data_IF_518782802639
#
_entry.id   IF_518782802639
#
_cell.length_a   1.000
_cell.length_b   1.000
_cell.length_c   1.000
_cell.angle_alpha   90.00
_cell.angle_beta   90.00
_cell.angle_gamma   90.00
#
_symmetry.space_group_name_H-M   'P 1'
#
loop_
_entity.id
_entity.type
_entity.pdbx_description
1 polymer ?
#
# COMPACT_ATOMS: atom_id res chain seq x y z
N UNK A 1 2.12 0.06 15.03
CA UNK A 1 2.26 0.95 13.79
C UNK A 1 3.22 0.55 12.90
N UNK A 2 2.56 0.22 11.44
CA UNK A 2 3.02 -0.42 10.22
C UNK A 2 4.52 0.23 9.86
N UNK A 3 5.44 -0.71 9.59
CA UNK A 3 6.64 -0.46 9.22
C UNK A 3 6.45 -0.03 7.86
N UNK A 4 5.93 -0.92 6.92
CA UNK A 4 5.79 -0.41 5.43
C UNK A 4 5.10 0.84 5.15
N UNK A 5 4.09 1.20 6.03
CA UNK A 5 3.53 2.57 5.86
C UNK A 5 4.51 4.08 5.80
N UNK A 6 5.33 3.63 6.85
CA UNK A 6 6.00 4.74 7.57
C UNK A 6 6.98 4.96 5.78
N UNK A 7 8.25 3.84 5.76
CA UNK A 7 8.85 3.54 4.94
C UNK A 7 8.34 3.82 3.34
N UNK A 8 6.96 4.05 3.39
CA UNK A 8 6.30 4.27 1.86
C UNK A 8 6.40 5.46 1.71
N UNK A 9 6.02 6.43 2.75
CA UNK A 9 5.78 7.99 3.05
C UNK A 9 6.43 8.54 3.22
N UNK A 10 7.67 7.88 3.88
CA UNK A 10 9.03 8.72 3.73
C UNK A 10 9.67 8.54 2.10
N UNK A 11 9.79 7.66 1.43
CA UNK A 11 10.39 7.35 0.21
C UNK A 11 9.24 8.44 -0.94
N UNK A 12 7.96 8.27 -0.69
CA UNK A 12 7.60 9.18 -1.79
C UNK A 12 7.24 10.55 -1.05
N UNK A 13 7.62 11.06 -0.01
CA UNK A 13 8.37 12.37 0.28
C UNK A 13 9.42 12.43 0.13
N UNK A 14 10.41 12.05 -0.35
CA UNK A 14 11.40 11.71 -0.72
C UNK A 14 11.45 12.52 -2.34
N UNK A 15 10.75 11.70 -3.04
CA UNK A 15 10.32 11.33 -4.60
C UNK A 15 9.95 13.05 -4.34
N UNK A 16 8.89 13.12 -3.77
CA UNK A 16 8.05 14.62 -4.29
C UNK A 16 9.10 15.97 -4.24
N UNK A 17 9.70 15.56 -2.57
CA UNK A 17 11.08 16.63 -2.87
C UNK A 17 11.81 16.77 -3.92
N UNK A 18 12.51 15.42 -4.59
CA UNK A 18 13.50 15.50 -5.21
C UNK A 18 13.12 15.68 -6.64
N UNK A 19 11.40 16.29 -6.65
CA UNK A 19 11.21 16.44 -7.80
C UNK A 19 11.05 18.25 -7.95
N UNK A 20 11.22 19.20 -6.94
CA UNK A 20 11.54 20.22 -6.66
C UNK A 20 13.02 20.92 -7.41
N UNK A 21 14.30 19.68 -7.58
CA UNK A 21 15.13 20.20 -7.67
C UNK A 21 15.93 20.25 -9.29
N UNK A 22 16.48 21.68 -8.71
CA UNK A 22 16.50 22.16 -10.31
C UNK A 22 18.14 21.45 -11.20
N UNK A 23 18.03 20.24 -10.59
CA UNK A 23 18.98 19.14 -11.38
C UNK A 23 17.90 18.45 -12.01
N UNK A 24 17.14 17.98 -11.82
CA UNK A 24 15.61 17.08 -12.44
C UNK A 24 14.88 18.33 -13.35
N UNK A 25 14.61 19.61 -13.08
CA UNK A 25 14.09 20.18 -13.95
C UNK A 25 14.44 20.55 -15.31
N UNK A 26 13.40 20.33 -16.09
CA UNK A 26 13.88 20.96 -17.17
C UNK A 26 14.34 22.96 -17.77
N UNK A 27 15.29 22.79 -18.29
CA UNK A 27 15.79 23.86 -18.67
C UNK A 27 15.27 24.54 -19.88
N UNK A 28 15.85 26.08 -20.74
CA UNK A 28 15.37 25.89 -22.41
C UNK A 28 16.12 25.28 -23.06
N UNK A 29 15.77 24.68 -24.50
CA UNK A 29 16.63 24.15 -25.18
C UNK A 29 17.90 24.15 -25.81
N UNK A 30 18.66 25.33 -25.75
CA UNK A 30 19.82 25.49 -26.05
C UNK A 30 20.45 24.91 -24.55
N UNK A 31 19.95 24.64 -23.10
CA UNK A 31 20.86 24.02 -22.28
C UNK A 31 20.77 22.20 -22.28
N UNK A 32 21.30 22.01 -23.43
CA UNK A 32 20.80 20.48 -23.80
C UNK A 32 21.47 19.54 -22.77
N UNK A 33 23.07 19.63 -22.59
CA UNK A 33 23.63 18.81 -21.37
C UNK A 33 23.14 18.83 -19.92
N UNK A 34 22.52 19.79 -19.37
CA UNK A 34 21.47 20.10 -18.42
C UNK A 34 20.10 18.98 -18.73
N UNK A 35 19.41 19.16 -19.28
CA UNK A 35 18.28 18.65 -19.82
C UNK A 35 18.59 17.04 -20.18
N UNK A 36 19.85 16.82 -20.63
CA UNK A 36 20.20 15.01 -20.73
C UNK A 36 20.26 14.72 -19.11
N UNK A 37 21.22 15.27 -18.86
CA UNK A 37 21.21 14.95 -17.14
C UNK A 37 19.90 14.88 -16.31
N UNK A 38 18.77 16.19 -16.64
CA UNK A 38 17.77 15.75 -15.70
C UNK A 38 16.75 15.16 -16.20
N UNK A 39 16.71 14.20 -17.68
CA UNK A 39 16.18 13.57 -18.04
C UNK A 39 16.57 11.78 -17.70
N UNK A 40 18.11 11.61 -17.53
CA UNK A 40 18.52 10.16 -16.87
C UNK A 40 17.89 10.49 -15.22
N UNK A 41 18.16 11.73 -14.55
CA UNK A 41 17.77 11.66 -13.13
C UNK A 41 15.67 11.22 -13.07
N UNK A 42 14.87 11.88 -14.01
CA UNK A 42 13.78 11.84 -13.74
C UNK A 42 13.54 10.62 -14.19
N UNK A 43 14.38 9.33 -15.04
CA UNK A 43 13.99 8.18 -15.32
C UNK A 43 14.62 7.25 -14.29
N UNK A 44 15.44 7.69 -13.40
CA UNK A 44 15.94 7.18 -12.21
C UNK A 44 14.94 7.15 -11.25
N UNK A 45 14.17 8.59 -11.13
CA UNK A 45 13.04 8.64 -9.69
C UNK A 45 11.35 7.84 -10.16
N UNK A 46 11.69 7.85 -11.59
CA UNK A 46 10.32 6.86 -12.68
C UNK A 46 10.70 5.39 -11.21
N UNK A 47 11.71 5.15 -11.66
CA UNK A 47 12.07 3.71 -11.38
C UNK A 47 12.30 3.16 -9.74
N UNK A 48 12.79 4.27 -9.32
CA UNK A 48 12.91 4.31 -7.69
C UNK A 48 10.94 4.69 -7.16
N UNK A 49 10.41 5.25 -7.23
CA UNK A 49 8.98 5.64 -7.32
C UNK A 49 7.88 4.39 -7.23
N UNK A 50 8.12 3.93 -8.30
CA UNK A 50 7.41 2.50 -8.52
C UNK A 50 7.86 1.32 -7.52
N UNK A 51 9.26 1.29 -7.52
CA UNK A 51 9.62 -0.12 -6.52
C UNK A 51 9.20 0.74 -5.01
N UNK A 52 9.07 1.38 -4.58
CA UNK A 52 8.50 1.93 -3.33
C UNK A 52 7.23 1.49 -3.50
N UNK A 53 6.68 1.98 -4.27
CA UNK A 53 5.10 1.25 -4.19
C UNK A 53 4.99 -0.40 -4.24
N UNK A 54 5.72 -0.93 -5.29
CA UNK A 54 5.76 -2.07 -5.44
C UNK A 54 5.93 -2.87 -3.80
N UNK A 55 7.35 -2.23 -3.22
CA UNK A 55 7.77 -2.89 -1.65
C UNK A 55 6.81 -2.58 -0.68
N UNK A 56 5.96 -1.00 -0.78
CA UNK A 56 5.09 -1.08 0.38
C UNK A 56 4.07 -2.18 0.36
N UNK A 57 3.59 -2.83 -0.85
CA UNK A 57 2.35 -3.60 -1.50
C UNK A 57 2.94 -4.98 -0.64
N UNK A 58 4.08 -5.13 -1.45
CA UNK A 58 4.65 -6.85 -0.61
C UNK A 58 4.68 -6.64 0.99
N UNK A 59 5.67 -5.85 1.51
CA UNK A 59 5.87 -5.11 2.89
C UNK A 59 4.16 -5.12 3.91
N UNK A 60 3.13 -4.80 3.40
CA UNK A 60 2.58 -4.61 4.01
C UNK A 60 1.54 -5.81 3.89
N UNK A 61 1.45 -6.45 2.90
CA UNK A 61 0.64 -7.87 2.89
C UNK A 61 1.44 -8.61 3.95
N UNK A 62 2.44 -8.73 4.13
CA UNK A 62 3.29 -9.34 4.94
C UNK A 62 3.08 -9.44 6.41
N UNK A 63 2.70 -7.96 6.81
CA UNK A 63 2.59 -7.25 7.84
C UNK A 63 0.98 -8.24 8.32
N UNK A 64 0.06 -7.60 7.53
CA UNK A 64 -0.59 -8.22 7.58
C UNK A 64 -1.06 -9.64 7.86
N UNK A 65 -0.35 -10.82 6.84
CA UNK A 65 -0.34 -12.13 7.38
C UNK A 65 0.12 -12.42 8.66
N UNK A 66 0.96 -11.71 9.02
CA UNK A 66 2.14 -12.09 10.51
C UNK A 66 0.74 -11.48 11.56
N UNK A 67 -0.10 -10.74 10.91
CA UNK A 67 -0.96 -10.49 12.36
C UNK A 67 -2.25 -11.56 12.15
N UNK A 68 -2.60 -12.20 11.18
CA UNK A 68 -3.56 -12.95 10.86
C UNK A 68 -3.48 -14.00 11.88
N UNK A 69 -2.00 -14.13 12.37
CA UNK A 69 -1.68 -15.57 12.88
C UNK A 69 -2.12 -15.16 14.53
N UNK A 70 -2.11 -14.32 15.10
CA UNK A 70 -2.44 -13.87 16.30
C UNK A 70 -3.97 -13.27 16.34
N UNK A 71 -4.76 -13.88 15.39
CA UNK A 71 -6.11 -13.20 15.64
C UNK A 71 -6.90 -14.29 16.48
N UNK A 72 -6.33 -15.65 16.71
CA UNK A 72 -7.16 -16.89 17.26
C UNK A 72 -8.45 -17.42 16.28
N UNK A 73 -8.63 -16.77 15.42
CA UNK A 73 -9.30 -17.39 14.19
C UNK A 73 -9.08 -18.76 13.67
N UNK A 74 -8.98 -19.88 13.84
CA UNK A 74 -9.10 -20.99 13.50
C UNK A 74 -8.82 -21.35 12.00
N UNK A 75 -7.75 -21.98 11.64
CA UNK A 75 -7.39 -21.99 9.71
C UNK A 75 -8.37 -22.13 9.20
N UNK A 76 -9.09 -23.20 9.34
CA UNK A 76 -10.35 -23.54 8.52
C UNK A 76 -11.33 -22.98 8.21
N UNK A 77 -11.50 -21.89 9.34
CA UNK A 77 -12.62 -20.13 9.27
C UNK A 77 -12.37 -19.50 8.31
N UNK A 78 -10.25 -19.44 8.11
CA UNK A 78 -10.47 -18.29 7.65
C UNK A 78 -11.32 -18.26 5.54
N UNK A 79 -10.78 -16.88 5.07
CA UNK A 79 -11.27 -17.29 3.73
C UNK A 79 -10.70 -18.13 2.71
N UNK A 80 -11.48 -19.11 2.08
CA UNK A 80 -11.05 -20.47 1.42
C UNK A 80 -9.44 -19.48 0.43
N UNK A 81 -9.80 -18.47 -0.31
CA UNK A 81 -8.66 -18.04 -0.89
C UNK A 81 -7.29 -17.79 -0.29
N UNK A 82 -7.74 -17.42 1.47
CA UNK A 82 -6.12 -16.79 1.85
C UNK A 82 -6.05 -18.19 2.63
N UNK A 83 -6.96 -19.14 2.71
CA UNK A 83 -6.46 -20.93 2.93
C UNK A 83 -4.92 -21.15 2.18
N UNK A 84 -5.84 -21.43 0.63
CA UNK A 84 -5.32 -21.88 -0.32
C UNK A 84 -3.63 -21.19 -0.48
N UNK A 85 -4.08 -19.68 -0.77
CA UNK A 85 -2.56 -18.98 -0.93
C UNK A 85 -1.55 -18.45 0.15
N UNK A 86 -1.90 -19.36 1.20
CA UNK A 86 -0.88 -19.52 2.26
C UNK A 86 -0.43 -20.62 2.65
N UNK A 87 -1.09 -21.71 2.16
CA UNK A 87 -0.64 -23.34 1.95
C UNK A 87 0.05 -23.50 0.39
N UNK A 88 -0.84 -23.86 -0.83
CA UNK A 88 -0.44 -24.44 -1.93
C UNK A 88 0.23 -23.27 -2.43
N UNK A 89 -0.35 -22.22 -2.76
CA UNK A 89 0.74 -21.24 -3.57
C UNK A 89 1.56 -20.22 -2.98
N UNK A 90 1.66 -20.60 -1.56
CA UNK A 90 2.80 -20.47 -0.93
C UNK A 90 4.32 -20.96 -1.20
N UNK A 91 4.26 -22.69 -1.75
CA UNK A 91 5.04 -23.31 -2.30
C UNK A 91 6.03 -22.51 -3.43
N UNK A 92 5.11 -22.32 -4.76
CA UNK A 92 5.72 -21.09 -5.31
C UNK A 92 6.74 -20.18 -5.07
N UNK A 93 6.29 -19.41 -4.14
CA UNK A 93 7.16 -18.59 -3.47
C UNK A 93 8.16 -18.43 -2.53
N UNK A 94 8.21 -19.68 -2.16
CA UNK A 94 9.43 -20.47 -1.24
C UNK A 94 9.98 -20.50 -1.85
N UNK A 95 9.83 -21.61 -2.99
CA UNK A 95 10.79 -21.98 -4.26
C UNK A 95 11.45 -20.90 -5.16
N UNK A 96 11.04 -19.59 -5.66
CA UNK A 96 11.20 -18.46 -5.99
C UNK A 96 12.15 -17.82 -5.43
N UNK A 97 11.48 -17.57 -4.18
CA UNK A 97 12.58 -16.76 -3.08
C UNK A 97 14.41 -17.73 -2.64
N UNK A 98 14.26 -19.02 -2.55
CA UNK A 98 15.37 -19.98 -2.82
C UNK A 98 16.15 -19.95 -3.88
N UNK A 99 15.77 -19.41 -5.00
CA UNK A 99 16.49 -19.32 -5.71
C UNK A 99 17.13 -18.15 -5.77
N UNK A 100 16.55 -16.77 -5.14
CA UNK A 100 17.49 -15.71 -4.93
C UNK A 100 18.53 -15.88 -4.09
N UNK A 101 18.91 -16.74 -3.20
CA UNK A 101 19.48 -17.18 -1.86
C UNK A 101 20.71 -17.53 -2.38
N UNK A 102 21.62 -16.97 -2.24
CA UNK A 102 23.35 -17.62 -2.98
C UNK A 102 23.62 -18.94 -2.50
N UNK A 103 23.52 -19.14 -1.01
CA UNK A 103 24.30 -19.96 0.12
C UNK A 103 23.39 -21.16 0.15
N UNK A 104 24.07 -22.06 -0.08
CA UNK A 104 22.92 -23.74 0.19
C UNK A 104 22.93 -23.62 1.55
N UNK A 105 23.22 -23.07 2.68
CA UNK A 105 22.62 -23.06 4.13
C UNK A 105 21.34 -22.47 4.54
N UNK A 106 21.42 -20.99 3.23
CA UNK A 106 20.50 -19.99 3.46
C UNK A 106 19.07 -20.74 3.10
N UNK A 107 19.18 -21.56 1.78
CA UNK A 107 18.64 -21.76 1.19
C UNK A 107 17.51 -22.93 2.17
N UNK A 108 18.41 -23.86 2.73
CA UNK A 108 18.13 -24.99 3.72
C UNK A 108 17.38 -24.54 4.72
N UNK A 109 18.17 -23.72 5.57
CA UNK A 109 17.30 -22.50 6.97
C UNK A 109 15.86 -21.66 6.24
N UNK A 110 15.74 -21.08 5.40
CA UNK A 110 14.76 -20.75 4.76
C UNK A 110 13.61 -21.51 4.07
N UNK A 111 13.95 -23.02 3.15
CA UNK A 111 12.84 -23.91 3.15
C UNK A 111 12.23 -24.30 4.50
N UNK A 112 13.29 -24.59 5.52
CA UNK A 112 12.64 -25.11 7.33
C UNK A 112 11.54 -24.02 7.63
N UNK A 113 12.56 -22.68 7.40
CA UNK A 113 11.21 -21.49 8.32
C UNK A 113 9.65 -21.53 8.10
N UNK A 114 9.91 -21.32 6.23
CA UNK A 114 8.67 -21.08 5.88
C UNK A 114 7.60 -22.41 5.61
N UNK A 115 8.08 -23.74 5.37
CA UNK A 115 7.38 -25.31 5.06
C UNK A 115 6.85 -25.31 6.73
N UNK A 116 7.56 -25.27 7.85
CA UNK A 116 7.35 -24.84 9.31
C UNK A 116 5.87 -24.60 9.61
N UNK A 117 6.25 -22.90 8.98
CA UNK A 117 4.50 -22.53 9.08
C UNK A 117 3.22 -22.95 8.19
N UNK A 118 3.72 -23.42 6.93
CA UNK A 118 2.78 -24.01 6.59
C UNK A 118 2.46 -25.25 7.16
N UNK A 119 2.95 -25.75 7.42
CA UNK A 119 2.56 -27.08 8.53
C UNK A 119 1.88 -26.57 9.37
N UNK A 120 2.35 -25.89 10.15
CA UNK A 120 1.84 -25.16 11.35
C UNK A 120 -0.06 -24.86 11.60
N UNK A 121 -0.66 -24.52 9.95
CA UNK A 121 -2.24 -23.97 9.64
C UNK A 121 -2.46 -25.46 9.92
N UNK A 122 -2.16 -26.87 10.52
CA UNK A 122 -2.83 -28.43 10.64
C UNK A 122 -3.33 -27.93 12.11
N UNK A 123 -2.55 -26.72 12.77
CA UNK A 123 -2.84 -27.21 14.23
C UNK A 123 -3.60 -25.55 14.60
N UNK A 124 -4.39 -25.69 15.61
CA UNK A 124 -4.98 -24.47 16.37
C UNK A 124 -3.97 -23.10 16.70
N UNK A 125 -2.62 -23.30 16.94
CA UNK A 125 -2.32 -22.32 17.00
C UNK A 125 -0.91 -22.15 15.47
N UNK A 126 -1.24 -21.41 14.83
CA UNK A 126 -0.83 -21.46 13.43
C UNK A 126 0.04 -19.68 12.95
N UNK A 127 1.08 -20.13 12.53
CA UNK A 127 1.69 -18.50 11.77
C UNK A 127 1.73 -18.75 10.11
N UNK A 128 0.99 -17.83 9.77
CA UNK A 128 1.11 -17.50 8.27
C UNK A 128 2.51 -17.00 7.47
N UNK A 129 2.84 -17.44 6.49
CA UNK A 129 4.38 -17.58 5.79
C UNK A 129 4.19 -15.69 5.65
N UNK A 130 5.22 -14.89 6.08
CA UNK A 130 4.96 -13.30 5.33
C UNK A 130 4.96 -13.05 3.97
N UNK A 131 5.20 -14.43 2.96
CA UNK A 131 5.85 -14.64 1.69
C UNK A 131 4.59 -15.43 0.93
N UNK A 132 3.50 -15.50 1.67
CA UNK A 132 2.38 -16.35 0.42
C UNK A 132 2.18 -15.56 -0.92
N UNK A 133 2.03 -13.98 -0.39
CA UNK A 133 1.66 -13.52 -1.38
C UNK A 133 2.85 -12.28 -2.29
N UNK A 134 2.61 -12.43 -3.79
CA UNK A 134 3.41 -11.54 -4.30
C UNK A 134 5.00 -11.90 -4.29
N UNK A 135 5.46 -12.49 -3.39
CA UNK A 135 6.91 -13.01 -3.55
C UNK A 135 7.53 -14.24 -4.45
N UNK A 136 6.77 -14.69 -5.30
CA UNK A 136 7.02 -15.77 -6.28
C UNK A 136 7.58 -14.64 -7.69
N UNK A 137 7.69 -13.64 -7.85
CA UNK A 137 7.51 -12.61 -9.11
C UNK A 137 8.71 -11.64 -8.34
N UNK A 138 9.40 -11.14 -8.88
CA UNK A 138 10.16 -9.82 -9.23
C UNK A 138 9.63 -8.56 -8.74
N UNK A 139 8.25 -8.49 -9.87
CA UNK A 139 7.63 -7.29 -9.86
C UNK A 139 6.38 -7.38 -9.40
N UNK A 140 5.71 -6.70 -8.88
CA UNK A 140 4.42 -6.84 -8.71
C UNK A 140 3.34 -6.08 -9.79
N UNK A 141 2.70 -7.86 -10.56
CA UNK A 141 1.65 -6.68 -11.27
C UNK A 141 0.61 -6.86 -11.01
N UNK A 142 -0.94 -6.02 -11.86
CA UNK A 142 -2.07 -5.70 -11.31
C UNK A 142 -2.58 -7.45 -10.79
N UNK A 143 -2.44 -7.90 -11.82
CA UNK A 143 -3.09 -9.17 -11.14
C UNK A 143 -2.66 -9.83 -9.95
N UNK A 144 -1.63 -9.78 -9.13
CA UNK A 144 -1.18 -9.81 -8.16
C UNK A 144 -1.47 -9.00 -6.99
N UNK A 145 -2.15 -7.71 -7.03
CA UNK A 145 -2.61 -6.94 -6.04
C UNK A 145 -4.01 -7.43 -6.14
N UNK A 146 -4.85 -7.42 -7.40
CA UNK A 146 -6.34 -8.70 -7.46
C UNK A 146 -6.20 -9.37 -6.40
N UNK A 147 -5.51 -9.77 -7.21
CA UNK A 147 -4.92 -11.56 -6.40
C UNK A 147 -4.92 -11.51 -4.17
N UNK A 148 -4.01 -10.79 -4.21
CA UNK A 148 -3.74 -10.40 -2.68
C UNK A 148 -5.50 -10.06 -2.57
N UNK A 149 -6.19 -9.20 -2.40
CA UNK A 149 -6.65 -8.25 -2.18
C UNK A 149 -8.19 -9.33 -1.96
N UNK A 150 -8.19 -10.52 -2.96
CA UNK A 150 -9.32 -11.20 -3.13
C UNK A 150 -9.26 -12.38 -2.31
N UNK A 151 -8.19 -12.91 -1.39
CA UNK A 151 -7.79 -13.49 -0.55
C UNK A 151 -8.57 -12.89 0.86
N UNK A 152 -8.67 -11.71 1.36
CA UNK A 152 -9.23 -10.91 2.06
C UNK A 152 -10.78 -10.38 1.49
N UNK A 153 -11.27 -11.63 0.86
CA UNK A 153 -13.00 -11.04 0.58
C UNK A 153 -12.99 -10.23 -0.40
N UNK A 154 -12.34 -9.18 -0.71
CA UNK A 154 -13.23 -7.92 -1.70
C UNK A 154 -12.67 -8.56 -3.22
N UNK A 155 -14.06 -8.48 -3.65
CA UNK A 155 -14.72 -8.73 -5.34
C UNK A 155 -14.57 -8.06 -6.10
N UNK A 156 -13.98 -6.77 -5.86
CA UNK A 156 -13.50 -5.52 -7.28
C UNK A 156 -12.75 -4.92 -6.71
N UNK A 157 -11.41 -5.52 -6.12
CA UNK A 157 -10.15 -4.73 -5.61
C UNK A 157 -9.48 -3.58 -6.38
N UNK A 158 -9.43 -3.37 -7.17
CA UNK A 158 -9.03 -2.34 -7.96
C UNK A 158 -10.19 -1.02 -7.84
N UNK A 159 -11.66 -1.39 -8.59
CA UNK A 159 -13.01 -0.80 -8.17
C UNK A 159 -13.09 -0.30 -6.76
N UNK A 160 -12.21 -0.53 -5.26
CA UNK A 160 -12.88 -0.27 -4.13
C UNK A 160 -11.91 0.52 -3.97
N UNK A 161 -10.66 0.16 -4.09
CA UNK A 161 -9.22 1.19 -4.33
C UNK A 161 -9.79 2.42 -4.64
N UNK A 162 -9.90 2.25 -6.14
CA UNK A 162 -10.26 3.41 -6.66
C UNK A 162 -11.80 4.56 -6.16
N UNK A 163 -12.82 3.94 -5.71
CA UNK A 163 -13.59 4.60 -4.73
C UNK A 163 -13.39 5.22 -3.28
N UNK A 164 -12.04 4.37 -2.66
CA UNK A 164 -11.51 5.01 -1.92
C UNK A 164 -10.66 6.40 -2.17
N UNK A 165 -10.34 6.20 -3.11
CA UNK A 165 -9.51 7.36 -3.41
C UNK A 165 -10.22 8.54 -3.93
N UNK A 166 -11.10 7.98 -4.56
CA UNK A 166 -11.77 9.20 -4.95
C UNK A 166 -12.97 9.97 -3.96
N UNK A 167 -13.11 9.66 -2.81
CA UNK A 167 -13.53 10.23 -1.79
C UNK A 167 -12.67 10.69 -0.89
N UNK A 168 -11.02 10.72 -1.31
CA UNK A 168 -9.74 11.33 -1.14
C UNK A 168 -9.65 12.45 -2.13
N UNK A 169 -10.37 12.55 -3.13
CA UNK A 169 -10.04 13.32 -4.61
C UNK A 169 -8.51 13.07 -4.72
N UNK A 170 -8.08 11.73 -4.88
CA UNK A 170 -6.62 11.72 -5.19
C UNK A 170 -6.66 10.55 -6.53
N UNK A 171 -8.39 10.52 -7.01
CA UNK A 171 -8.14 9.16 -8.30
C UNK A 171 -8.96 10.44 -8.85
N UNK A 172 -8.78 10.67 -10.39
CA UNK A 172 -9.77 10.91 -11.80
C UNK A 172 -10.32 9.93 -12.24
N UNK A 173 -9.17 8.90 -12.90
CA UNK A 173 -9.08 7.99 -13.32
C UNK A 173 -9.15 6.87 -13.01
N UNK A 174 -9.40 5.05 -13.29
CA UNK A 174 -9.32 4.32 -12.52
C UNK A 174 -7.65 3.88 -12.60
N UNK A 175 -8.02 3.74 -11.24
CA UNK A 175 -6.37 3.27 -10.67
C UNK A 175 -5.66 1.83 -11.29
N UNK A 176 -7.15 1.14 -11.69
CA UNK A 176 -5.59 -0.12 -12.53
C UNK A 176 -4.95 0.28 -13.68
N UNK A 177 -5.74 1.13 -14.47
CA UNK A 177 -4.65 1.29 -15.81
C UNK A 177 -3.50 2.47 -15.73
N UNK A 178 -4.33 3.39 -14.54
CA UNK A 178 -2.88 3.89 -13.50
C UNK A 178 -1.69 2.92 -13.26
N UNK A 179 -1.65 2.16 -12.92
CA UNK A 179 -0.85 1.24 -12.51
C UNK A 179 0.00 0.99 -13.28
N UNK A 180 -0.76 -0.06 -14.06
CA UNK A 180 -0.51 -0.49 -15.23
C UNK A 180 0.31 0.55 -16.80
N UNK A 181 0.01 1.55 -16.57
CA UNK A 181 0.63 3.04 -17.22
C UNK A 181 2.29 3.11 -16.73
N UNK A 182 2.02 3.09 -15.29
CA UNK A 182 3.15 3.45 -14.45
C UNK A 182 4.29 2.37 -14.54
N UNK A 183 3.70 1.21 -14.59
CA UNK A 183 4.27 0.11 -14.79
C UNK A 183 4.97 -0.20 -16.18
N UNK A 184 4.66 0.13 -17.54
CA UNK A 184 4.78 0.47 -18.80
C UNK A 184 6.26 1.50 -18.60
N UNK A 185 5.83 3.06 -18.11
CA UNK A 185 6.50 3.72 -18.17
C UNK A 185 8.08 3.64 -16.94
N UNK A 186 8.14 2.87 -16.63
CA UNK A 186 9.08 2.25 -15.07
C UNK A 186 10.29 0.83 -15.97
N UNK A 187 9.42 0.25 -16.84
CA UNK A 187 9.91 -0.47 -17.81
C UNK A 187 10.93 0.25 -18.84
N UNK A 188 10.08 1.62 -19.69
CA UNK A 188 10.52 2.03 -20.49
C UNK A 188 11.76 3.20 -20.19
N UNK A 189 11.80 3.56 -18.52
CA UNK A 189 12.70 4.24 -18.11
C UNK A 189 14.22 3.56 -17.71
N UNK A 190 13.90 2.55 -17.23
CA UNK A 190 14.85 1.51 -17.00
C UNK A 190 15.59 0.70 -17.67
N UNK A 191 15.09 0.40 -19.45
CA UNK A 191 15.62 0.22 -20.48
C UNK A 191 15.96 0.51 -21.90
N UNK A 192 14.73 1.54 -21.91
CA UNK A 192 15.23 2.43 -23.36
C UNK A 192 16.30 3.64 -23.24
N UNK A 193 17.33 3.51 -23.78
CA UNK A 193 18.24 4.79 -23.41
C UNK A 193 17.77 6.34 -24.06
N UNK A 194 16.75 6.16 -24.75
CA UNK A 194 15.97 7.76 -25.12
C UNK A 194 14.65 8.12 -24.66
N UNK A 195 14.12 6.65 -23.30
CA UNK A 195 13.27 7.30 -22.38
C UNK A 195 13.32 8.32 -21.90
N UNK A 196 12.26 9.16 -22.19
CA UNK A 196 11.99 10.92 -21.29
C UNK A 196 10.64 10.45 -20.89
N UNK A 197 11.06 10.81 -18.95
CA UNK A 197 9.73 10.80 -17.78
C UNK A 197 9.52 12.10 -17.79
N UNK A 198 8.32 12.69 -18.56
CA UNK A 198 8.32 14.17 -18.22
C UNK A 198 7.88 14.43 -16.27
N UNK A 199 8.54 15.63 -15.96
CA UNK A 199 8.07 15.51 -14.53
C UNK A 199 6.87 15.72 -14.12
N UNK A 200 5.76 16.45 -15.32
CA UNK A 200 4.69 16.41 -14.82
C UNK A 200 3.89 14.49 -14.42
N UNK A 201 4.80 13.57 -15.00
CA UNK A 201 4.22 12.18 -14.99
C UNK A 201 4.53 11.61 -13.75
N UNK A 202 5.55 12.19 -13.10
CA UNK A 202 6.28 11.93 -11.99
C UNK A 202 5.05 12.17 -10.49
N UNK A 203 4.78 13.91 -10.83
CA UNK A 203 3.82 14.79 -9.59
C UNK A 203 2.78 13.77 -9.77
N UNK A 204 2.15 13.40 -11.04
CA UNK A 204 0.62 12.43 -11.37
C UNK A 204 1.38 11.25 -10.73
N UNK A 205 2.28 10.14 -10.83
CA UNK A 205 2.68 9.44 -10.14
C UNK A 205 2.55 9.13 -8.79
N UNK A 206 2.85 10.33 -8.07
CA UNK A 206 3.03 10.52 -6.93
C UNK A 206 2.20 10.21 -5.75
N UNK A 207 0.95 11.08 -6.44
CA UNK A 207 -0.61 11.13 -6.26
C UNK A 207 -1.22 9.70 -5.91
N UNK A 208 -1.11 9.27 -7.29
CA UNK A 208 -1.48 7.84 -7.55
C UNK A 208 -0.99 6.66 -6.99
N UNK A 209 0.20 6.67 -6.61
CA UNK A 209 1.34 6.01 -5.56
C UNK A 209 0.33 5.50 -4.51
N UNK A 210 0.08 6.97 -3.83
CA UNK A 210 -0.62 7.42 -2.59
C UNK A 210 -1.75 7.08 -2.54
N UNK A 211 -2.59 6.95 -3.69
CA UNK A 211 -3.94 6.60 -3.89
C UNK A 211 -3.84 5.36 -3.66
N UNK A 212 -3.26 4.35 -4.49
CA UNK A 212 -3.42 3.06 -4.19
C UNK A 212 -2.94 2.71 -3.31
N UNK A 213 -1.54 2.73 -2.52
CA UNK A 213 -0.97 2.31 -1.27
C UNK A 213 -2.00 3.00 -0.33
N UNK A 214 -2.66 3.91 0.11
CA UNK A 214 -3.91 4.26 0.60
C UNK A 214 -4.89 2.94 0.83
N UNK A 215 -5.67 2.72 -0.45
CA UNK A 215 -6.90 2.31 -0.61
C UNK A 215 -6.59 0.53 -0.52
N UNK A 216 -5.23 -0.13 -0.49
CA UNK A 216 -4.56 -1.06 -0.37
C UNK A 216 -4.36 -1.44 0.66
N UNK A 217 -4.06 -0.78 1.78
CA UNK A 217 -4.03 -0.80 3.34
C UNK A 217 -5.29 -0.73 4.14
N UNK A 218 -6.48 0.27 3.75
CA UNK A 218 -7.04 0.32 4.29
C UNK A 218 -8.18 -1.02 4.15
N UNK A 219 -8.24 -1.53 2.79
CA UNK A 219 -8.99 -2.20 2.38
C UNK A 219 -8.32 -3.80 3.58
N UNK A 220 -6.87 -4.14 3.47
CA UNK A 220 -6.55 -5.24 4.27
C UNK A 220 -6.62 -5.05 5.79
N UNK A 221 -6.80 -3.47 6.11
CA UNK A 221 -6.45 -3.34 7.61
C UNK A 221 -8.12 -3.68 8.17
N UNK A 222 -9.33 -3.42 7.56
CA UNK A 222 -10.82 -3.54 7.35
C UNK A 222 -11.07 -4.63 7.75
N UNK A 223 -10.46 -5.77 6.32
CA UNK A 223 -10.79 -7.29 6.69
C UNK A 223 -9.75 -8.15 7.74
N UNK A 224 -8.70 -7.34 8.31
CA UNK A 224 -7.70 -7.72 9.62
C UNK A 224 -8.62 -7.68 10.73
N UNK A 225 -9.55 -6.47 10.86
CA UNK A 225 -10.29 -5.94 12.15
C UNK A 225 -11.60 -6.88 11.50
N UNK A 226 -12.50 -7.35 10.44
CA UNK A 226 -12.96 -8.65 10.82
C UNK A 226 -13.23 -10.05 10.93
N UNK A 227 -11.90 -9.99 10.79
CA UNK A 227 -10.58 -11.27 11.44
C UNK A 227 -10.50 -11.00 12.81
N UNK A 228 -9.83 -10.19 13.73
CA UNK A 228 -9.64 -9.51 14.99
C UNK A 228 -11.25 -9.73 15.80
N UNK A 229 -12.50 -9.34 15.40
CA UNK A 229 -13.40 -9.22 15.65
C UNK A 229 -14.38 -10.57 15.78
N UNK A 230 -13.69 -11.67 15.33
CA UNK A 230 -14.57 -12.75 14.74
C UNK A 230 -15.70 -12.73 13.48
N UNK A 231 -15.89 -11.59 13.04
CA UNK A 231 -17.00 -11.19 12.57
C UNK A 231 -17.26 -12.58 11.39
N UNK A 232 -18.61 -13.45 12.00
CA UNK A 232 -18.81 -14.41 11.55
C UNK A 232 -19.75 -14.29 10.10
N UNK A 233 -20.65 -13.54 9.51
CA UNK A 233 -20.47 -13.40 8.38
C UNK A 233 -19.49 -13.07 7.31
N UNK A 234 -18.54 -12.35 7.60
CA UNK A 234 -17.20 -12.31 6.79
C UNK A 234 -16.04 -13.69 6.93
N UNK A 235 -16.77 -14.69 8.45
CA UNK A 235 -15.54 -15.70 8.16
C UNK A 235 -16.42 -16.87 7.06
N UNK A 236 -17.52 -16.68 7.21
CA UNK A 236 -18.48 -17.55 6.50
C UNK A 236 -18.72 -17.24 4.80
N UNK A 237 -18.09 -16.17 4.79
CA UNK A 237 -17.75 -16.10 3.04
C UNK A 237 -19.33 -14.52 2.85
N UNK A 238 -20.20 -14.66 3.86
CA UNK A 238 -21.43 -13.86 3.24
C UNK A 238 -21.48 -12.78 3.51
N UNK A 239 -19.81 -11.67 4.22
CA UNK A 239 -20.38 -10.48 3.90
C UNK A 239 -18.34 -10.21 3.20
N UNK A 240 -18.61 -9.24 2.29
CA UNK A 240 -17.52 -8.95 1.79
C UNK A 240 -16.90 -7.52 2.40
N UNK A 241 -15.48 -7.10 1.90
CA UNK A 241 -14.94 -5.70 2.07
C UNK A 241 -15.35 -5.08 1.22
N UNK A 242 -15.43 -4.28 1.60
CA UNK A 242 -16.09 -2.66 0.62
C UNK A 242 -15.19 -1.23 0.85
N UNK A 243 -14.84 -0.79 -0.17
CA UNK A 243 -14.65 1.00 0.45
C UNK A 243 -15.88 1.67 1.05
N UNK A 244 -17.21 1.06 1.23
CA UNK A 244 -18.32 1.77 2.25
C UNK A 244 -18.01 0.84 3.40
N UNK A 245 -17.59 0.17 3.92
CA UNK A 245 -17.19 -0.16 5.09
C UNK A 245 -15.97 0.47 6.13
N UNK A 246 -15.51 1.20 5.25
CA UNK A 246 -14.07 2.20 5.60
C UNK A 246 -14.75 3.56 5.72
N UNK A 247 -14.74 4.25 7.40
CA UNK A 247 -15.03 5.61 7.41
C UNK A 247 -13.69 6.21 7.32
N UNK A 248 -13.80 7.84 6.59
CA UNK A 248 -12.42 8.26 6.81
C UNK A 248 -12.48 9.63 7.78
N UNK A 249 -11.30 9.41 8.37
CA UNK A 249 -11.09 10.80 9.18
C UNK A 249 -10.31 11.70 8.54
N UNK A 250 -10.67 12.83 8.30
CA UNK A 250 -9.37 13.69 8.11
C UNK A 250 -8.59 14.66 8.64
N UNK A 251 -7.49 14.86 8.72
CA UNK A 251 -6.84 16.04 9.18
C UNK A 251 -6.31 16.71 8.71
N UNK A 252 -6.64 18.31 8.67
CA UNK A 252 -6.01 19.04 7.11
C UNK A 252 -5.86 20.99 8.16
N UNK A 253 -5.01 21.13 7.25
CA UNK A 253 -4.70 22.74 7.56
C UNK A 253 -5.99 23.90 7.24
N UNK A 254 -6.34 24.64 8.13
CA UNK A 254 -7.71 25.83 8.16
C UNK A 254 -7.57 26.75 8.67
N UNK A 255 -6.42 27.70 7.60
CA UNK A 255 -5.88 29.22 8.22
C UNK A 255 -5.04 29.02 9.17
N UNK A 256 -4.69 29.70 10.53
CA UNK A 256 -3.79 29.44 11.27
C UNK A 256 -4.35 28.10 12.43
N UNK A 257 -5.18 27.30 12.01
CA UNK A 257 -5.65 26.40 12.68
C UNK A 257 -5.41 25.14 11.43
N UNK A 258 -5.72 23.62 12.87
CA UNK A 258 -5.56 22.88 12.31
C UNK A 258 -7.43 22.15 12.90
N UNK A 259 -7.74 21.57 11.81
CA UNK A 259 -9.33 20.96 11.69
C UNK A 259 -9.36 19.13 11.31
N UNK A 260 -10.31 18.73 12.61
CA UNK A 260 -10.69 17.28 12.48
C UNK A 260 -12.13 17.01 11.80
N UNK A 261 -12.20 16.60 10.77
CA UNK A 261 -13.47 16.16 9.92
C UNK A 261 -13.58 14.49 9.81
N UNK A 262 -14.99 14.19 10.37
CA UNK A 262 -15.35 12.74 9.85
C UNK A 262 -16.20 12.42 8.69
N UNK A 263 -15.73 11.54 7.67
CA UNK A 263 -16.61 11.59 6.38
C UNK A 263 -18.15 11.53 6.67
N UNK A 264 -19.03 12.88 6.28
CA UNK A 264 -20.32 12.62 5.71
C UNK A 264 -20.90 13.73 7.08
N UNK A 265 -19.82 14.35 7.83
CA UNK A 265 -20.32 15.45 8.85
C UNK A 265 -19.88 17.09 8.07
N UNK A 266 -20.80 17.72 8.41
CA UNK A 266 -20.96 19.21 7.73
C UNK A 266 -20.27 20.32 8.72
N UNK A 267 -19.92 19.76 9.60
CA UNK A 267 -19.02 20.24 11.02
C UNK A 267 -17.48 19.65 11.20
N UNK A 268 -16.50 20.23 11.69
CA UNK A 268 -15.51 19.99 12.73
C UNK A 268 -15.75 19.19 13.82
N UNK A 269 -15.10 18.03 14.39
CA UNK A 269 -14.97 17.00 14.92
C UNK A 269 -14.18 17.84 16.16
N UNK A 270 -13.27 18.37 15.59
CA UNK A 270 -12.60 19.49 16.34
C UNK A 270 -11.66 20.16 15.65
N UNK A 271 -11.30 21.74 16.74
CA UNK A 271 -9.88 22.63 15.77
C UNK A 271 -9.57 22.61 16.89
N UNK A 272 -7.78 22.78 16.58
CA UNK A 272 -6.65 23.13 17.35
C UNK A 272 -5.58 23.74 16.96
N UNK A 273 -4.84 25.17 17.59
CA UNK A 273 -3.72 25.54 16.51
C UNK A 273 -2.68 24.85 16.49
N UNK A 274 -2.43 24.00 17.40
CA UNK A 274 -1.55 22.93 17.45
C UNK A 274 -1.62 21.44 16.76
N UNK A 275 -0.59 21.15 15.46
CA UNK A 275 -1.17 19.69 14.55
C UNK A 275 -1.06 18.68 15.37
N UNK A 276 0.42 18.59 16.11
CA UNK A 276 0.41 17.70 17.06
C UNK A 276 -0.17 16.75 18.08
N UNK A 277 -1.09 18.27 18.74
CA UNK A 277 -1.71 17.90 19.74
C UNK A 277 -3.21 17.67 18.96
N UNK A 278 -4.16 17.96 18.06
CA UNK A 278 -5.20 17.43 17.32
C UNK A 278 -4.92 16.50 16.84
N UNK A 279 -3.36 16.02 16.28
CA UNK A 279 -3.15 14.77 15.47
C UNK A 279 -3.09 13.43 16.83
N UNK A 280 -2.53 13.39 17.63
CA UNK A 280 -2.93 12.62 18.87
C UNK A 280 -3.77 12.58 19.01
N UNK A 281 -5.04 13.34 18.99
CA UNK A 281 -6.37 13.12 19.75
C UNK A 281 -7.32 12.60 18.85
N UNK A 282 -6.85 12.57 17.41
CA UNK A 282 -7.22 12.28 16.61
C UNK A 282 -7.50 10.75 16.11
N UNK A 283 -5.82 10.33 16.09
CA UNK A 283 -5.06 9.11 16.32
C UNK A 283 -6.08 8.17 17.38
N UNK A 284 -6.29 8.47 18.69
CA UNK A 284 -6.75 7.78 19.53
C UNK A 284 -8.37 7.56 18.82
N UNK A 285 -9.34 8.51 18.48
CA UNK A 285 -10.32 8.40 18.23
C UNK A 285 -10.43 7.66 16.81
N UNK A 286 -9.24 7.68 16.28
CA UNK A 286 -9.63 6.60 14.63
C UNK A 286 -9.59 5.16 14.68
N UNK A 287 -8.66 4.83 15.74
CA UNK A 287 -8.28 3.87 16.45
C UNK A 287 -9.51 3.17 17.23
N UNK A 288 -10.08 3.98 17.97
CA UNK A 288 -11.29 3.23 18.67
C UNK A 288 -12.71 3.31 17.66
N UNK A 289 -12.64 3.91 16.97
CA UNK A 289 -13.57 4.07 15.79
C UNK A 289 -13.59 3.37 14.72
N UNK A 290 -12.59 2.75 14.32
CA UNK A 290 -11.84 1.94 13.09
C UNK A 290 -11.82 2.80 11.96
N UNK A 291 -11.50 3.88 12.24
CA UNK A 291 -11.22 4.44 11.02
C UNK A 291 -10.05 4.94 10.18
N UNK A 292 -10.00 5.17 8.79
CA UNK A 292 -9.14 5.55 8.17
C UNK A 292 -8.53 6.90 8.76
N UNK A 293 -7.65 7.18 9.25
CA UNK A 293 -6.75 8.65 9.40
C UNK A 293 -6.28 9.22 8.37
N UNK A 294 -6.31 10.10 7.92
CA UNK A 294 -5.62 10.41 6.37
C UNK A 294 -5.70 12.11 7.00
N UNK A 295 -4.14 12.61 6.53
CA UNK A 295 -3.49 13.81 7.06
C UNK A 295 -3.15 14.53 5.91
N UNK A 296 -3.55 15.54 5.97
CA UNK A 296 -3.41 16.22 4.54
C UNK A 296 -2.55 17.95 4.87
N UNK A 297 -1.52 18.15 4.31
CA UNK A 297 -0.83 19.29 4.05
C UNK A 297 -0.96 20.42 3.54
N UNK A 298 -0.53 21.83 3.43
CA UNK A 298 -0.92 23.10 3.09
C UNK A 298 -1.46 22.79 1.35
N UNK A 299 -2.34 23.05 1.14
CA UNK A 299 -2.87 22.89 -0.31
C UNK A 299 -3.81 21.30 -0.53
N UNK A 300 -4.20 21.05 0.50
CA UNK A 300 -4.63 19.95 0.30
C UNK A 300 -4.52 18.21 0.24
N UNK A 301 -2.87 17.93 -0.49
CA UNK A 301 -2.12 17.24 -0.51
C UNK A 301 -2.22 16.35 0.57
N UNK A 302 -2.72 14.18 0.53
CA UNK A 302 -2.30 14.10 1.40
C UNK A 302 -0.68 13.75 1.77
N UNK A 303 -0.52 14.06 3.37
CA UNK A 303 1.03 13.48 3.01
C UNK A 303 1.12 12.64 4.37
N UNK A 304 0.02 11.82 4.79
CA UNK A 304 0.28 10.31 5.39
C UNK A 304 -1.29 10.07 5.58
N UNK A 305 -1.51 8.91 6.14
CA UNK A 305 -2.44 8.23 6.89
C UNK A 305 -1.77 7.33 7.53
N UNK A 306 -2.88 6.79 8.19
CA UNK A 306 -2.78 5.68 9.64
C UNK A 306 -4.23 5.10 9.57
N UNK A 307 -4.21 3.56 9.31
CA UNK A 307 -5.53 2.92 9.55
C UNK A 307 -5.22 2.22 11.07
N UNK A 308 -6.78 1.45 11.67
CA UNK A 308 -6.71 0.64 12.47
C UNK A 308 -6.15 -0.44 12.87
#
# INVERSE_FOLDING_TARGET
MSNARSLFNSRIASLVNSLGIDAVQARPLTEQAHNDVARMLRNGLAVVGFAALEDFIKSRISEVLSEVGSTNVPFGRLPEKLQYAVTFEALSAISYQMGLRPNKSDRILYAQEHTQKIASTATAAYNLTPHALGYDQANVQDETIKGMLKCFQIDNPWGEITRIASRLSLAALPLDETYRSAAIRRHRAAHVAHADTPQTDLQQFSKEALAIAIGFDALLSCALSKLRLHDAPYLHGQAKVSAADITIRKVFPAGSKWREELEGRSTAVKIEASKDVLLAAARSRAAAARNLLVIQGDGGQVVGWECY
#
